data_IF_328838669344
#
_entry.id   IF_328838669344
#
_cell.length_a   1.000
_cell.length_b   1.000
_cell.length_c   1.000
_cell.angle_alpha   90.00
_cell.angle_beta   90.00
_cell.angle_gamma   90.00
#
_symmetry.space_group_name_H-M   'P 1'
#
loop_
_entity.id
_entity.type
_entity.pdbx_description
1 polymer ?
#
# COMPACT_ATOMS: atom_id res chain seq x y z
N UNK A 1 17.51 -7.93 -6.18
CA UNK A 1 17.09 -6.53 -6.24
C UNK A 1 16.27 -6.16 -7.08
N UNK A 2 16.13 -6.57 -8.38
CA UNK A 2 15.21 -5.94 -9.69
C UNK A 2 13.89 -6.70 -9.33
N UNK A 3 13.75 -7.77 -8.57
CA UNK A 3 12.40 -8.56 -7.92
C UNK A 3 11.69 -7.53 -7.24
N UNK A 4 12.17 -6.98 -5.78
CA UNK A 4 12.30 -6.06 -4.96
C UNK A 4 11.22 -4.79 -5.35
N UNK A 5 11.87 -4.31 -6.28
CA UNK A 5 11.97 -2.56 -6.84
C UNK A 5 10.10 -3.62 -7.89
N UNK A 6 9.86 -4.37 -8.69
CA UNK A 6 9.10 -4.37 -9.12
C UNK A 6 7.81 -5.20 -8.03
N UNK A 7 7.79 -5.90 -7.36
CA UNK A 7 7.12 -5.56 -6.18
C UNK A 7 6.48 -4.38 -4.90
N UNK A 8 7.58 -3.64 -4.89
CA UNK A 8 7.61 -2.44 -4.38
C UNK A 8 6.55 -1.66 -5.49
N UNK A 9 6.59 -1.37 -6.78
CA UNK A 9 6.30 -0.87 -7.85
C UNK A 9 4.54 -0.87 -7.83
N UNK A 10 4.19 -2.50 -8.01
CA UNK A 10 3.24 -3.16 -7.58
C UNK A 10 2.20 -3.03 -6.49
N UNK A 11 2.78 -3.13 -5.41
CA UNK A 11 2.15 -2.67 -4.02
C UNK A 11 2.00 -0.86 -4.29
N UNK A 12 2.74 -0.17 -4.67
CA UNK A 12 2.39 1.59 -4.92
C UNK A 12 1.32 1.48 -5.89
N UNK A 13 0.92 0.81 -7.03
CA UNK A 13 0.17 0.96 -7.86
C UNK A 13 -1.09 0.66 -7.15
N UNK A 14 -1.41 -0.72 -6.71
CA UNK A 14 -2.36 -1.00 -5.70
C UNK A 14 -2.97 -0.01 -4.48
N UNK A 15 -1.80 0.45 -3.89
CA UNK A 15 -2.79 1.21 -2.75
C UNK A 15 -2.91 2.64 -3.46
N UNK A 16 -2.45 3.41 -4.74
CA UNK A 16 -2.46 4.01 -5.01
C UNK A 16 -4.56 3.80 -5.72
N UNK A 17 -4.33 2.64 -6.45
CA UNK A 17 -5.95 2.48 -7.16
C UNK A 17 -6.72 2.28 -6.00
N UNK A 18 -6.91 1.70 -4.56
CA UNK A 18 -7.45 1.74 -3.35
C UNK A 18 -7.56 3.10 -3.13
N UNK A 19 -6.78 4.33 -2.73
CA UNK A 19 -7.32 5.44 -2.14
C UNK A 19 -8.23 6.01 -3.09
N UNK A 20 -8.06 6.19 -4.43
CA UNK A 20 -9.01 6.63 -5.67
C UNK A 20 -9.83 5.74 -5.44
N UNK A 21 -9.97 4.43 -5.48
CA UNK A 21 -11.72 4.11 -5.19
C UNK A 21 -12.07 4.57 -4.30
N UNK A 22 -11.37 4.47 -2.81
CA UNK A 22 -12.42 5.31 -1.53
C UNK A 22 -13.00 6.42 -1.33
N UNK A 23 -12.07 7.32 -2.36
CA UNK A 23 -12.09 8.80 -2.61
C UNK A 23 -13.74 8.89 -3.36
N UNK A 24 -13.26 8.29 -4.78
CA UNK A 24 -14.59 8.00 -5.24
C UNK A 24 -15.78 7.46 -4.81
N UNK A 25 -15.83 6.61 -4.01
CA UNK A 25 -17.36 5.71 -3.15
C UNK A 25 -17.62 6.49 -1.57
N UNK A 26 -16.57 7.47 -0.92
CA UNK A 26 -16.94 8.40 -0.39
C UNK A 26 -17.47 9.46 -0.88
N UNK A 27 -17.05 10.02 -1.63
CA UNK A 27 -17.82 10.78 -2.77
C UNK A 27 -19.37 10.59 -3.23
N UNK A 28 -19.16 9.13 -3.61
CA UNK A 28 -20.48 9.13 -4.12
C UNK A 28 -21.20 8.28 -3.15
N UNK A 29 -21.33 8.91 -1.69
CA UNK A 29 -21.82 8.66 -0.61
C UNK A 29 -22.07 7.03 0.02
N UNK A 30 -20.86 5.99 -0.42
CA UNK A 30 -21.03 4.97 0.33
C UNK A 30 -20.98 5.04 1.63
N UNK A 31 -21.47 3.76 2.77
CA UNK A 31 -21.76 3.81 3.72
C UNK A 31 -20.29 3.71 4.58
N UNK A 32 -20.44 3.67 6.33
CA UNK A 32 -19.28 3.23 6.69
C UNK A 32 -18.80 2.31 6.82
N UNK A 33 -19.53 0.66 6.68
CA UNK A 33 -18.91 -0.36 6.37
C UNK A 33 -18.49 -0.42 4.98
N UNK A 34 -18.55 0.13 4.01
CA UNK A 34 -18.06 0.11 2.86
C UNK A 34 -16.31 0.76 2.84
N UNK A 35 -16.60 2.27 3.42
CA UNK A 35 -15.25 3.15 3.55
C UNK A 35 -13.97 2.31 4.79
N UNK A 36 -14.72 1.53 5.52
CA UNK A 36 -13.63 0.84 6.76
C UNK A 36 -13.49 -0.46 6.08
N UNK A 37 -13.69 -0.89 4.76
CA UNK A 37 -13.60 -2.07 3.96
C UNK A 37 -12.29 -1.35 3.07
N UNK A 38 -12.57 -0.27 2.14
CA UNK A 38 -11.52 0.00 1.88
C UNK A 38 -10.46 0.62 2.74
N UNK A 39 -10.30 1.42 3.85
CA UNK A 39 -9.64 1.51 5.06
C UNK A 39 -8.96 0.83 5.18
N UNK A 40 -9.22 -0.97 5.81
CA UNK A 40 -8.38 -1.50 6.25
C UNK A 40 -7.19 -2.37 5.30
N UNK A 41 -8.15 -2.09 3.68
CA UNK A 41 -7.07 -2.77 2.67
C UNK A 41 -5.80 -1.41 2.24
N UNK A 42 -6.23 -0.62 2.58
CA UNK A 42 -5.18 0.40 2.75
C UNK A 42 -4.09 0.31 3.37
N UNK A 43 -4.35 0.20 4.85
CA UNK A 43 -3.65 0.26 5.67
C UNK A 43 -2.66 -1.92 5.67
N UNK A 44 -3.29 -2.39 4.96
CA UNK A 44 -2.81 -3.62 5.43
C UNK A 44 -1.23 -3.48 3.81
N UNK A 45 -2.11 -2.83 2.88
CA UNK A 45 -1.08 -2.52 1.75
C UNK A 45 0.23 -1.74 2.27
N UNK A 46 -0.12 -1.05 3.38
CA UNK A 46 1.12 0.08 3.63
C UNK A 46 1.88 -0.54 4.33
N UNK A 47 1.29 -1.76 5.53
CA UNK A 47 2.55 -2.54 6.36
C UNK A 47 2.66 -3.67 5.32
N UNK A 48 2.35 -3.60 4.09
CA UNK A 48 3.46 -4.99 3.01
C UNK A 48 4.68 -3.69 2.80
N UNK A 49 3.73 -2.83 2.30
CA UNK A 49 4.97 -1.73 1.39
C UNK A 49 6.12 -1.41 2.55
N UNK A 50 6.05 -1.05 3.59
CA UNK A 50 6.72 -1.27 4.84
C UNK A 50 7.36 -2.32 5.33
N UNK A 51 7.36 -3.61 5.04
CA UNK A 51 8.20 -4.67 5.25
C UNK A 51 9.00 -4.88 4.29
N UNK A 52 8.47 -5.11 2.72
CA UNK A 52 9.60 -4.54 1.64
C UNK A 52 10.48 -3.78 1.71
N UNK A 53 10.45 -2.68 2.40
CA UNK A 53 11.08 -1.32 2.08
C UNK A 53 12.24 -1.48 3.26
N UNK A 54 11.76 -2.38 4.20
CA UNK A 54 12.71 -2.63 5.51
C UNK A 54 13.63 -3.98 4.93
N UNK A 55 13.27 -4.64 4.30
CA UNK A 55 13.65 -5.70 4.07
C UNK A 55 14.79 -5.46 2.54
N UNK A 56 14.53 -4.47 2.06
CA UNK A 56 15.39 -4.46 1.04
C UNK A 56 16.70 -3.31 1.09
N UNK A 57 16.62 -2.90 2.15
CA UNK A 57 17.74 -1.91 2.71
C UNK A 57 18.95 -2.71 3.16
N UNK A 58 20.00 -2.57 2.34
CA UNK A 58 21.14 -3.59 2.20
C UNK A 58 21.93 -3.18 3.94
N UNK A 59 22.79 -3.53 5.10
CA UNK A 59 23.37 -4.36 5.61
C UNK A 59 24.56 -2.89 5.30
N UNK A 60 24.39 -2.03 5.27
CA UNK A 60 25.31 -0.54 5.15
C UNK A 60 26.00 -0.06 6.14
N UNK A 61 26.38 -1.10 7.36
CA UNK A 61 26.60 -0.81 8.73
C UNK A 61 27.36 -1.71 9.01
N UNK A 62 29.17 -1.73 8.34
CA UNK A 62 30.55 -2.69 9.48
C UNK A 62 31.19 -1.97 8.47
N UNK A 63 31.87 -0.91 8.03
CA UNK A 63 33.54 -0.43 8.11
C UNK A 63 33.69 0.59 8.95
#
# INVERSE_FOLDING_TARGET
MEHSFRELDDLILHLKGLVLVHRLRERDGANAGELDMYAEAIDQVRDQLADVATSSTPHRAAA
#
